data_IF_603998779798
#
_entry.id   IF_603998779798
#
_cell.length_a   1.000
_cell.length_b   1.000
_cell.length_c   1.000
_cell.angle_alpha   90.00
_cell.angle_beta   90.00
_cell.angle_gamma   90.00
#
_symmetry.space_group_name_H-M   'P 1'
#
loop_
_entity.id
_entity.type
_entity.pdbx_description
1 polymer ?
#
# COMPACT_ATOMS: atom_id res chain seq x y z
N UNK A 1 -14.45 7.11 7.04
CA UNK A 1 -14.19 6.03 5.74
C UNK A 1 -13.63 5.09 6.38
N UNK A 2 -13.55 3.64 6.75
CA UNK A 2 -12.63 2.77 7.21
C UNK A 2 -11.67 2.72 5.85
N UNK A 3 -10.75 3.27 5.74
CA UNK A 3 -9.52 3.16 4.56
C UNK A 3 -9.13 1.46 4.98
N UNK A 4 -8.63 1.39 4.26
CA UNK A 4 -7.72 -0.18 3.81
C UNK A 4 -6.62 -0.48 4.68
N UNK A 5 -5.84 0.53 4.97
CA UNK A 5 -5.53 0.54 5.82
C UNK A 5 -5.53 0.38 7.48
N UNK A 6 -6.48 0.97 8.01
CA UNK A 6 -7.03 0.99 9.20
C UNK A 6 -7.17 -1.00 9.34
N UNK A 7 -7.77 -1.31 8.61
CA UNK A 7 -7.78 -3.36 8.63
C UNK A 7 -6.80 -4.01 8.77
N UNK A 8 -5.88 -3.47 8.12
CA UNK A 8 -4.14 -4.15 8.10
C UNK A 8 -3.79 -4.17 9.85
N UNK A 9 -3.99 -2.62 9.62
CA UNK A 9 -3.20 -1.83 11.87
C UNK A 9 -4.30 -3.02 12.43
N UNK A 10 -5.68 -3.18 12.44
CA UNK A 10 -6.50 -3.92 13.41
C UNK A 10 -6.17 -5.21 13.34
N UNK A 11 -5.80 -5.91 12.12
CA UNK A 11 -5.41 -7.55 12.16
C UNK A 11 -4.11 -7.82 12.97
N UNK A 12 -3.00 -6.78 12.77
CA UNK A 12 -1.90 -6.78 13.18
C UNK A 12 -1.86 -6.64 14.62
N UNK A 13 -2.79 -6.08 15.37
CA UNK A 13 -3.17 -5.87 16.55
C UNK A 13 -4.14 -6.72 17.47
N UNK A 14 -4.86 -7.63 16.17
CA UNK A 14 -6.09 -8.50 16.92
C UNK A 14 -5.07 -9.83 17.04
N UNK A 15 -4.23 -10.40 15.55
CA UNK A 15 -3.67 -11.58 15.82
C UNK A 15 -2.66 -11.88 16.73
N UNK A 16 -1.99 -10.87 17.14
CA UNK A 16 -0.79 -10.97 18.17
C UNK A 16 -1.07 -11.11 20.24
N UNK A 17 -2.78 -10.31 20.06
CA UNK A 17 -3.45 -10.27 21.26
C UNK A 17 -4.59 -11.94 21.46
N UNK A 18 -4.88 -12.03 20.26
CA UNK A 18 -5.33 -13.50 20.04
C UNK A 18 -4.15 -14.95 20.24
N UNK A 19 -3.25 -14.84 19.74
CA UNK A 19 -2.16 -15.37 20.39
C UNK A 19 -1.72 -15.32 21.59
N UNK A 20 -1.51 -14.29 22.07
CA UNK A 20 -1.30 -14.25 23.69
C UNK A 20 -2.06 -14.54 24.65
N UNK A 21 -3.49 -14.49 24.16
CA UNK A 21 -4.59 -15.13 25.28
C UNK A 21 -4.34 -16.80 25.15
N UNK A 22 -4.40 -16.76 23.71
CA UNK A 22 -4.46 -18.60 23.41
C UNK A 22 -3.08 -19.32 24.37
N UNK A 23 -1.59 -18.40 24.25
CA UNK A 23 -0.74 -18.94 25.03
C UNK A 23 -0.49 -18.89 26.85
N UNK A 24 -1.82 -17.11 27.08
CA UNK A 24 -1.86 -17.48 28.38
C UNK A 24 -2.85 -18.96 29.16
N UNK A 25 -3.82 -19.22 28.34
CA UNK A 25 -4.60 -20.04 28.63
C UNK A 25 -3.77 -21.75 28.60
N UNK A 26 -3.17 -21.68 27.54
CA UNK A 26 -1.89 -22.91 27.78
C UNK A 26 -1.04 -22.99 28.67
N UNK A 27 -0.89 -21.69 29.36
CA UNK A 27 0.16 -22.33 30.91
C UNK A 27 -0.76 -22.12 31.41
N UNK A 28 -1.55 -21.63 31.62
CA UNK A 28 -2.50 -21.97 32.62
C UNK A 28 -3.10 -23.09 32.69
N UNK A 29 -3.41 -23.91 31.94
CA UNK A 29 -3.65 -25.32 31.95
C UNK A 29 -2.66 -26.53 32.03
N UNK A 30 -1.56 -26.20 32.24
CA UNK A 30 -0.22 -26.67 32.01
C UNK A 30 -0.47 -27.94 31.06
N UNK A 31 -0.60 -27.58 29.95
CA UNK A 31 -0.89 -28.22 28.48
C UNK A 31 0.92 -28.62 27.92
N UNK A 32 1.37 -30.17 27.92
CA UNK A 32 2.57 -30.18 27.30
C UNK A 32 2.64 -30.05 25.88
N UNK A 33 1.23 -30.25 25.18
CA UNK A 33 1.06 -30.15 24.03
C UNK A 33 0.29 -29.19 23.38
N UNK A 34 0.66 -27.91 23.98
CA UNK A 34 0.28 -26.85 23.63
C UNK A 34 0.35 -25.98 22.36
N UNK A 35 -0.60 -25.48 21.69
CA UNK A 35 -0.32 -25.16 19.77
C UNK A 35 0.46 -23.97 19.97
N UNK A 36 1.61 -23.71 19.93
CA UNK A 36 2.67 -22.84 19.91
C UNK A 36 2.85 -21.63 18.38
N UNK A 37 2.15 -22.41 17.75
CA UNK A 37 2.16 -22.12 16.24
C UNK A 37 1.54 -21.26 15.88
N UNK A 38 0.44 -20.54 16.70
CA UNK A 38 -0.11 -19.34 16.52
C UNK A 38 0.65 -18.35 16.73
N UNK A 39 1.35 -18.47 17.97
CA UNK A 39 2.56 -17.31 18.77
C UNK A 39 3.55 -17.45 17.54
N UNK A 40 4.45 -18.62 16.51
CA UNK A 40 4.82 -18.08 15.56
C UNK A 40 4.42 -17.10 14.50
N UNK A 41 3.34 -17.58 14.26
CA UNK A 41 2.24 -16.20 12.91
C UNK A 41 2.04 -15.16 13.41
N UNK A 42 2.04 -15.37 15.04
CA UNK A 42 1.69 -13.79 15.36
C UNK A 42 3.07 -12.79 15.31
N UNK A 43 4.39 -13.46 15.71
CA UNK A 43 5.77 -12.58 15.75
C UNK A 43 5.76 -12.40 14.29
N UNK A 44 5.64 -12.99 13.12
CA UNK A 44 5.46 -13.13 11.79
C UNK A 44 4.80 -12.00 11.06
N UNK A 45 3.56 -11.86 12.07
CA UNK A 45 2.96 -10.63 11.62
C UNK A 45 3.10 -9.57 11.61
N UNK A 46 3.37 -8.90 13.22
CA UNK A 46 4.27 -7.95 13.96
C UNK A 46 5.44 -7.37 13.11
N UNK A 47 6.00 -8.27 13.09
CA UNK A 47 7.67 -7.85 12.16
C UNK A 47 6.89 -7.80 10.62
N UNK A 48 6.50 -7.91 9.72
CA UNK A 48 5.29 -7.85 8.37
C UNK A 48 5.12 -6.04 8.99
N UNK A 49 3.86 -6.20 9.47
CA UNK A 49 3.32 -4.78 9.84
C UNK A 49 4.56 -3.98 9.99
N UNK A 50 5.62 -4.11 11.17
CA UNK A 50 7.00 -2.73 11.26
C UNK A 50 7.25 -2.50 9.66
N UNK A 51 7.99 -3.74 9.10
CA UNK A 51 8.16 -3.55 7.72
C UNK A 51 7.01 -1.94 7.11
N UNK A 52 5.55 -2.77 6.91
CA UNK A 52 4.64 -1.71 6.19
C UNK A 52 4.75 -0.21 7.06
N UNK A 53 5.10 0.02 8.24
CA UNK A 53 4.86 0.99 8.75
C UNK A 53 6.29 2.00 8.62
N UNK A 54 7.25 1.30 7.91
CA UNK A 54 8.61 2.23 7.63
C UNK A 54 7.78 2.91 6.21
N UNK A 55 6.66 2.90 5.71
CA UNK A 55 6.33 4.08 5.01
C UNK A 55 5.81 5.20 5.24
N UNK A 56 6.21 5.89 6.32
CA UNK A 56 6.03 6.64 7.30
C UNK A 56 7.58 7.70 6.59
N UNK A 57 8.92 7.07 6.68
CA UNK A 57 9.99 7.49 5.70
C UNK A 57 9.95 8.05 4.41
N UNK A 58 10.07 8.82 3.78
CA UNK A 58 9.97 9.29 2.10
C UNK A 58 10.50 8.59 1.53
N UNK A 59 11.82 7.79 1.95
CA UNK A 59 12.72 7.16 0.93
C UNK A 59 12.31 5.31 0.39
N UNK A 60 11.16 4.97 1.95
CA UNK A 60 10.51 3.31 2.06
C UNK A 60 8.82 4.08 1.14
N UNK A 61 8.73 4.87 1.77
CA UNK A 61 7.06 5.28 1.09
C UNK A 61 6.99 5.03 -0.23
N UNK A 62 7.83 5.17 -1.09
CA UNK A 62 8.13 5.20 -2.83
C UNK A 62 7.41 3.06 -2.98
N UNK A 63 8.40 2.42 -2.65
CA UNK A 63 8.86 1.17 -2.66
C UNK A 63 7.37 0.74 -2.34
N UNK A 64 7.00 1.18 -0.83
CA UNK A 64 5.89 0.66 -0.23
C UNK A 64 4.66 0.77 -1.15
N UNK A 65 4.31 1.53 -1.69
CA UNK A 65 3.21 2.63 -2.46
C UNK A 65 3.10 1.56 -3.97
N UNK A 66 4.51 1.19 -4.54
CA UNK A 66 4.34 1.03 -5.74
C UNK A 66 4.50 -0.68 -5.31
N UNK A 67 4.92 -1.36 -4.14
CA UNK A 67 4.19 -2.97 -3.97
C UNK A 67 2.76 -3.06 -3.64
N UNK A 68 2.42 -1.77 -3.17
CA UNK A 68 0.98 -2.27 -2.66
C UNK A 68 0.22 -2.14 -4.07
N UNK A 69 0.30 -0.91 -4.97
CA UNK A 69 -0.21 -1.16 -6.85
C UNK A 69 0.14 -1.97 -7.18
N UNK A 70 1.21 -2.99 -7.15
CA UNK A 70 1.72 -3.82 -7.92
C UNK A 70 0.75 -5.24 -7.06
N UNK A 71 1.03 -5.32 -6.36
CA UNK A 71 -0.06 -6.71 -5.20
C UNK A 71 -1.75 -6.41 -5.85
N UNK A 72 -2.39 -5.26 -5.99
CA UNK A 72 -3.91 -5.51 -6.17
C UNK A 72 -4.06 -4.80 -7.52
N UNK A 73 -3.14 -4.76 -8.82
CA UNK A 73 -2.91 -4.80 -10.42
C UNK A 73 -3.00 -6.43 -10.47
N UNK A 74 -1.54 -7.35 -9.96
CA UNK A 74 -1.69 -8.37 -10.29
C UNK A 74 -2.30 -9.54 -9.72
N UNK A 75 -3.40 -8.92 -8.67
CA UNK A 75 -4.30 -9.99 -7.97
C UNK A 75 -5.13 -11.21 -8.60
N UNK A 76 -5.39 -10.92 -10.12
CA UNK A 76 -6.43 -11.57 -10.97
C UNK A 76 -5.27 -12.47 -11.37
N UNK A 77 -4.01 -12.31 -11.96
CA UNK A 77 -3.10 -13.45 -12.36
C UNK A 77 -2.67 -14.27 -11.10
N UNK A 78 -2.67 -13.44 -9.85
CA UNK A 78 -2.93 -14.63 -8.45
C UNK A 78 -3.63 -15.54 -8.60
N UNK A 79 -5.02 -15.00 -8.64
CA UNK A 79 -5.60 -15.95 -8.55
C UNK A 79 -5.64 -17.03 -10.04
N UNK A 80 -5.49 -16.74 -10.90
CA UNK A 80 -5.57 -17.75 -12.00
C UNK A 80 -4.37 -18.77 -11.76
N UNK A 81 -2.99 -18.05 -11.11
CA UNK A 81 -2.06 -18.76 -10.90
C UNK A 81 -2.40 -20.12 -9.88
N UNK A 82 -3.31 -19.40 -8.24
CA UNK A 82 -3.58 -20.41 -7.27
C UNK A 82 -4.44 -21.60 -7.97
N UNK A 83 -5.35 -21.29 -8.91
CA UNK A 83 -6.52 -22.03 -9.18
C UNK A 83 -5.34 -22.82 -10.52
N UNK A 84 -4.35 -22.79 -11.06
CA UNK A 84 -3.99 -23.64 -11.79
C UNK A 84 -2.75 -24.59 -10.97
N UNK A 85 -1.80 -24.30 -10.23
CA UNK A 85 -1.48 -25.15 -8.95
C UNK A 85 -2.39 -25.82 -8.29
N UNK A 86 -3.52 -25.94 -8.30
CA UNK A 86 -4.48 -26.60 -7.44
C UNK A 86 -4.94 -27.61 -8.42
N UNK A 87 -5.56 -27.33 -10.08
CA UNK A 87 -5.69 -28.14 -11.06
C UNK A 87 -4.87 -28.78 -10.97
N UNK A 88 -2.99 -29.01 -11.02
CA UNK A 88 -2.43 -29.62 -11.41
C UNK A 88 -1.90 -30.25 -10.53
N UNK A 89 -2.25 -30.12 -9.03
CA UNK A 89 -1.99 -31.10 -8.14
C UNK A 89 -3.24 -32.00 -8.11
N UNK A 90 -4.45 -31.62 -8.59
CA UNK A 90 -5.33 -32.35 -8.64
C UNK A 90 -5.12 -33.23 -9.75
N UNK A 91 -4.52 -33.16 -10.61
CA UNK A 91 -4.28 -34.04 -12.16
C UNK A 91 -2.71 -34.95 -11.57
N UNK A 92 -2.24 -34.61 -10.87
CA UNK A 92 -0.95 -35.04 -10.35
C UNK A 92 -1.12 -36.24 -9.62
N UNK A 93 -1.93 -36.05 -8.39
CA UNK A 93 -2.67 -36.40 -7.33
C UNK A 93 -3.24 -37.98 -7.84
N UNK A 94 -4.32 -37.61 -9.10
CA UNK A 94 -4.97 -38.76 -10.07
C UNK A 94 -4.02 -39.46 -10.80
N UNK A 95 -3.09 -38.74 -11.25
CA UNK A 95 -2.14 -39.92 -12.36
C UNK A 95 -1.55 -41.00 -11.49
N UNK A 96 -0.59 -40.44 -10.34
CA UNK A 96 -0.04 -41.12 -9.65
C UNK A 96 -0.87 -42.31 -8.28
N UNK A 97 -1.94 -41.89 -8.08
CA UNK A 97 -2.88 -42.69 -6.82
C UNK A 97 -4.01 -42.94 -7.49
N UNK A 98 -4.04 -42.25 -8.89
CA UNK A 98 -5.66 -42.98 -9.44
C UNK A 98 -5.67 -44.74 -9.84
N UNK A 99 -6.89 -45.15 -9.62
CA UNK A 99 -6.89 -46.82 -10.03
C UNK A 99 -8.24 -46.67 -10.36
N UNK A 100 -8.22 -47.46 -11.73
CA UNK A 100 -9.38 -47.59 -12.42
C UNK A 100 -10.06 -48.46 -11.76
N UNK A 101 -9.14 -49.85 -11.60
CA UNK A 101 -9.83 -51.22 -11.01
C UNK A 101 -9.32 -51.49 -9.70
N UNK A 102 -10.04 -51.70 -8.62
CA UNK A 102 -9.45 -52.70 -7.29
C UNK A 102 -8.30 -51.82 -6.54
N UNK A 103 -7.92 -52.14 -5.24
CA UNK A 103 -7.20 -51.69 -4.15
C UNK A 103 -5.71 -51.44 -4.99
N UNK A 104 -5.48 -50.27 -5.03
CA UNK A 104 -4.45 -49.70 -5.76
C UNK A 104 -2.95 -50.48 -4.33
N UNK A 105 -2.28 -51.33 -5.01
CA UNK A 105 -0.68 -51.31 -4.41
C UNK A 105 -0.24 -50.53 -3.98
N UNK A 106 0.40 -50.40 -2.53
CA UNK A 106 1.08 -49.26 -2.03
C UNK A 106 2.64 -49.08 -2.69
N UNK A 107 2.57 -48.53 -3.67
CA UNK A 107 4.03 -48.60 -4.29
C UNK A 107 4.85 -48.10 -3.08
N UNK A 108 5.87 -48.57 -2.38
CA UNK A 108 6.59 -48.29 -1.48
C UNK A 108 7.72 -47.13 -2.15
N UNK A 109 7.94 -47.11 -3.46
CA UNK A 109 8.75 -46.31 -4.15
C UNK A 109 8.28 -45.20 -4.17
N UNK A 110 6.75 -44.58 -4.36
CA UNK A 110 6.08 -43.58 -4.34
C UNK A 110 6.51 -42.10 -3.29
N UNK A 111 7.31 -41.97 -3.19
CA UNK A 111 7.29 -40.52 -2.29
C UNK A 111 6.45 -39.19 -2.72
N UNK A 112 5.60 -39.24 -2.92
CA UNK A 112 4.93 -38.32 -3.48
C UNK A 112 3.62 -38.69 -2.50
N UNK A 113 3.23 -37.09 -1.73
CA UNK A 113 2.09 -37.43 -0.61
C UNK A 113 0.94 -38.17 -0.91
N UNK A 114 0.01 -38.74 -0.38
CA UNK A 114 -1.93 -39.07 -0.51
C UNK A 114 -2.42 -37.87 0.08
N UNK A 115 -2.30 -36.96 0.89
CA UNK A 115 -2.90 -35.90 1.52
C UNK A 115 -2.62 -34.67 0.94
N UNK A 116 -3.90 -34.12 0.33
CA UNK A 116 -3.65 -33.42 -0.29
C UNK A 116 -3.04 -31.69 -0.10
N UNK A 117 -2.95 -31.43 1.13
CA UNK A 117 -2.78 -30.00 1.09
C UNK A 117 -0.45 -30.50 1.21
N UNK A 118 -0.13 -31.78 1.93
CA UNK A 118 1.40 -31.96 1.13
C UNK A 118 1.10 -31.70 -0.09
N UNK A 119 0.44 -32.73 -1.05
CA UNK A 119 1.02 -33.11 -2.64
C UNK A 119 0.52 -31.41 -3.07
N UNK A 120 -0.36 -30.21 -2.43
CA UNK A 120 -0.24 -28.84 -2.90
C UNK A 120 1.22 -28.41 -2.93
N UNK A 121 1.60 -28.50 -1.63
CA UNK A 121 3.00 -28.09 -1.01
C UNK A 121 4.26 -28.50 -2.04
N UNK A 122 3.80 -29.78 -2.25
CA UNK A 122 5.14 -30.28 -3.15
C UNK A 122 4.74 -29.61 -4.83
N UNK A 123 3.32 -29.45 -5.07
CA UNK A 123 3.26 -28.78 -6.29
C UNK A 123 3.91 -27.83 -6.05
N UNK A 124 3.80 -26.97 -5.28
CA UNK A 124 4.35 -25.11 -5.20
C UNK A 124 5.91 -25.19 -5.36
N UNK A 125 6.37 -26.35 -4.96
CA UNK A 125 7.70 -26.32 -4.56
C UNK A 125 8.26 -27.14 -5.91
N UNK A 126 7.16 -27.63 -6.61
CA UNK A 126 8.30 -28.07 -7.93
C UNK A 126 8.31 -26.41 -9.24
N UNK A 127 7.65 -25.62 -8.65
CA UNK A 127 7.92 -24.57 -9.17
C UNK A 127 9.43 -23.84 -9.03
N UNK A 128 9.31 -24.48 -7.93
CA UNK A 128 11.09 -23.78 -7.22
C UNK A 128 12.07 -24.81 -7.47
N UNK A 129 11.89 -25.98 -8.60
CA UNK A 129 12.91 -26.72 -9.13
C UNK A 129 13.40 -28.18 -7.92
N UNK A 130 12.53 -27.73 -7.20
CA UNK A 130 12.87 -29.15 -6.11
C UNK A 130 11.21 -30.42 -6.50
N UNK A 131 11.98 -31.32 -6.93
CA UNK A 131 11.53 -32.41 -7.35
C UNK A 131 11.35 -33.84 -6.69
N UNK A 132 12.64 -33.49 -5.36
CA UNK A 132 12.54 -34.79 -4.65
C UNK A 132 11.03 -36.15 -4.54
N UNK A 133 9.98 -35.40 -4.28
CA UNK A 133 8.97 -35.62 -3.85
C UNK A 133 8.30 -37.05 -5.33
N UNK A 134 9.15 -36.78 -7.11
CA UNK A 134 8.76 -37.68 -7.67
C UNK A 134 9.50 -38.02 -8.85
N UNK A 135 11.06 -37.86 -8.06
CA UNK A 135 12.12 -38.19 -8.90
C UNK A 135 12.43 -39.88 -8.91
N UNK A 136 11.72 -40.00 -8.34
CA UNK A 136 11.91 -41.74 -8.81
C UNK A 136 10.85 -42.37 -9.68
N UNK A 137 9.92 -41.21 -10.35
CA UNK A 137 9.24 -41.54 -11.45
C UNK A 137 9.47 -41.05 -12.55
N UNK A 138 10.32 -40.06 -12.69
CA UNK A 138 11.59 -39.66 -13.79
C UNK A 138 11.79 -40.89 -14.27
N UNK A 139 12.51 -42.01 -13.74
CA UNK A 139 13.13 -43.13 -14.27
C UNK A 139 11.84 -44.09 -14.65
N UNK A 140 10.82 -43.82 -14.57
CA UNK A 140 9.67 -44.69 -15.15
C UNK A 140 9.20 -44.23 -16.87
N UNK A 141 9.01 -45.51 -17.27
CA UNK A 141 8.41 -45.11 -18.34
C UNK A 141 7.20 -45.22 -18.94
N UNK A 142 6.45 -44.44 -17.90
CA UNK A 142 5.25 -43.40 -18.09
C UNK A 142 5.14 -41.85 -18.40
N UNK A 143 5.08 -42.26 -20.22
CA UNK A 143 5.03 -41.16 -20.88
C UNK A 143 3.64 -40.43 -20.31
N UNK A 144 2.78 -40.65 -19.92
CA UNK A 144 1.85 -39.76 -19.56
C UNK A 144 2.07 -38.81 -18.37
N UNK A 145 3.11 -38.99 -17.64
CA UNK A 145 3.93 -38.22 -15.97
C UNK A 145 4.18 -37.19 -16.93
N UNK A 146 5.27 -38.16 -17.54
CA UNK A 146 6.28 -37.00 -18.64
C UNK A 146 5.71 -36.04 -19.23
N UNK A 147 4.68 -36.20 -20.12
CA UNK A 147 3.95 -35.18 -20.56
C UNK A 147 3.06 -33.91 -19.80
N UNK A 148 2.80 -34.71 -18.63
CA UNK A 148 1.96 -33.62 -17.48
C UNK A 148 2.86 -33.09 -16.58
N UNK A 149 4.44 -33.26 -16.75
CA UNK A 149 5.09 -32.51 -16.16
C UNK A 149 5.63 -31.15 -16.74
N UNK A 150 5.84 -31.88 -18.55
CA UNK A 150 6.60 -30.79 -19.64
C UNK A 150 5.48 -29.67 -19.36
N UNK A 151 4.00 -30.01 -19.28
CA UNK A 151 2.84 -28.75 -19.28
C UNK A 151 2.77 -28.11 -18.26
N UNK A 152 3.37 -28.82 -17.07
CA UNK A 152 3.47 -28.12 -15.62
C UNK A 152 4.44 -27.17 -15.71
N UNK A 153 5.45 -27.30 -16.97
CA UNK A 153 6.72 -26.91 -16.57
C UNK A 153 6.47 -25.10 -17.34
N UNK A 154 6.11 -25.93 -18.32
CA UNK A 154 5.72 -24.70 -19.41
C UNK A 154 4.51 -23.91 -19.09
N UNK A 155 3.64 -24.12 -18.75
CA UNK A 155 2.24 -23.09 -18.27
C UNK A 155 3.30 -22.54 -16.96
N UNK A 156 3.67 -23.01 -15.59
CA UNK A 156 4.05 -22.33 -14.30
C UNK A 156 5.67 -21.68 -14.41
N UNK A 157 6.68 -22.00 -14.92
CA UNK A 157 7.91 -21.28 -15.13
C UNK A 157 8.06 -20.27 -16.23
N UNK A 158 7.52 -21.05 -17.54
CA UNK A 158 7.71 -20.01 -18.81
C UNK A 158 6.61 -19.24 -18.79
N UNK A 159 5.68 -19.81 -18.80
CA UNK A 159 4.09 -18.79 -18.91
C UNK A 159 3.98 -17.65 -17.74
N UNK A 160 3.46 -18.46 -16.67
CA UNK A 160 2.86 -17.60 -15.67
C UNK A 160 3.96 -17.02 -15.26
N UNK A 161 5.48 -17.06 -14.74
CA UNK A 161 6.21 -16.75 -13.85
C UNK A 161 6.68 -15.28 -14.96
N UNK A 162 6.75 -15.53 -16.32
CA UNK A 162 7.18 -14.40 -17.13
C UNK A 162 6.12 -13.43 -16.62
N UNK A 163 4.98 -13.74 -17.68
CA UNK A 163 3.59 -13.01 -17.18
C UNK A 163 3.91 -11.88 -16.09
N UNK A 164 4.07 -12.56 -14.68
CA UNK A 164 3.81 -11.67 -13.30
C UNK A 164 5.10 -11.26 -13.32
N UNK A 165 6.18 -11.36 -13.95
CA UNK A 165 7.67 -10.20 -13.87
C UNK A 165 7.24 -9.20 -14.97
N UNK A 166 6.37 -9.32 -16.13
CA UNK A 166 6.05 -8.37 -17.17
C UNK A 166 4.73 -7.33 -16.39
N UNK A 167 4.43 -8.03 -15.52
CA UNK A 167 3.49 -7.71 -15.17
C UNK A 167 3.97 -6.46 -13.67
N UNK A 168 4.68 -7.26 -13.02
CA UNK A 168 5.71 -6.26 -12.23
C UNK A 168 6.15 -4.91 -13.10
N UNK A 169 7.05 -5.42 -13.79
CA UNK A 169 7.81 -3.83 -14.31
C UNK A 169 6.71 -2.75 -15.11
N UNK A 170 5.70 -3.11 -15.79
CA UNK A 170 4.58 -2.68 -16.27
C UNK A 170 4.14 -1.34 -14.28
N UNK A 171 3.74 -1.90 -13.31
CA UNK A 171 3.39 -1.67 -12.62
C UNK A 171 4.24 -0.80 -11.65
N UNK A 172 5.39 -0.45 -11.65
CA UNK A 172 6.70 -0.14 -11.27
C UNK A 172 6.60 0.97 -12.03
N UNK A 173 7.15 1.31 -13.56
CA UNK A 173 6.86 2.02 -14.44
C UNK A 173 5.68 3.35 -14.36
N UNK A 174 4.36 2.49 -14.14
CA UNK A 174 3.05 3.40 -13.51
C UNK A 174 2.93 4.22 -12.13
N UNK A 175 3.89 3.69 -11.63
CA UNK A 175 3.77 4.52 -9.87
C UNK A 175 4.40 5.61 -9.58
N UNK A 176 4.85 6.08 -10.94
CA UNK A 176 5.76 7.50 -10.19
C UNK A 176 5.07 8.62 -9.97
N UNK A 177 3.55 9.00 -10.37
CA UNK A 177 3.13 10.13 -9.84
C UNK A 177 2.51 10.72 -8.63
N UNK A 178 1.69 8.90 -8.14
CA UNK A 178 0.69 9.66 -7.20
C UNK A 178 1.00 9.44 -5.99
N UNK A 179 2.49 8.65 -5.95
CA UNK A 179 3.11 7.93 -4.49
C UNK A 179 3.45 9.03 -3.31
N UNK A 180 3.73 10.85 -4.16
CA UNK A 180 3.69 11.80 -2.92
C UNK A 180 2.24 11.82 -1.96
N UNK A 181 1.65 11.72 -3.05
CA UNK A 181 -0.18 12.44 -2.90
C UNK A 181 -0.40 11.04 -1.33
N UNK A 182 0.23 10.08 -1.62
CA UNK A 182 -0.07 8.70 -1.17
C UNK A 182 0.79 9.01 0.49
N UNK A 183 1.83 9.44 0.07
CA UNK A 183 3.06 9.43 1.32
C UNK A 183 2.46 11.07 2.29
N UNK A 184 1.87 11.81 1.76
CA UNK A 184 1.51 12.76 2.67
C UNK A 184 0.23 12.41 3.19
N UNK A 185 -0.85 11.52 2.33
CA UNK A 185 -2.20 11.07 3.15
C UNK A 185 -1.72 10.12 4.28
N UNK A 186 -0.77 9.28 4.05
CA UNK A 186 -0.38 8.92 5.29
C UNK A 186 0.49 9.20 6.45
N UNK A 187 0.78 10.27 5.95
CA UNK A 187 1.86 10.84 7.15
C UNK A 187 0.40 11.59 8.27
N UNK A 188 -0.34 12.57 6.71
CA UNK A 188 -1.06 13.11 8.18
C UNK A 188 -2.08 12.05 8.60
N UNK A 189 -2.54 10.81 8.13
CA UNK A 189 -3.38 9.92 8.98
C UNK A 189 -2.63 9.33 10.47
N UNK A 190 -0.99 9.37 10.12
CA UNK A 190 -0.61 9.47 11.30
C UNK A 190 -0.26 10.34 12.58
N UNK A 191 -0.50 11.47 11.84
CA UNK A 191 -0.17 12.79 12.90
C UNK A 191 -1.73 12.52 13.22
N UNK A 192 -2.66 12.34 12.59
CA UNK A 192 -4.40 12.41 12.89
C UNK A 192 -4.62 11.69 14.27
N UNK A 193 -4.31 10.30 14.01
CA UNK A 193 -4.51 9.10 15.09
C UNK A 193 -3.50 9.67 16.44
N UNK A 194 -2.36 10.15 16.22
CA UNK A 194 -1.25 10.66 17.36
C UNK A 194 -1.79 12.06 18.16
N UNK A 195 -2.72 12.66 17.04
CA UNK A 195 -3.17 13.96 17.93
C UNK A 195 -4.50 13.66 18.87
N UNK A 196 -5.09 12.57 17.84
CA UNK A 196 -6.55 12.04 18.34
C UNK A 196 -6.17 11.24 20.12
N UNK A 197 -5.09 10.49 19.99
CA UNK A 197 -4.97 9.72 21.18
C UNK A 197 -4.41 10.95 22.50
N UNK A 198 -3.81 12.12 22.20
CA UNK A 198 -3.18 12.65 22.74
C UNK A 198 -3.96 14.47 22.96
N UNK A 199 -5.34 14.53 22.74
CA UNK A 199 -6.25 15.36 22.38
C UNK A 199 -7.20 15.60 23.67
N UNK A 200 -6.81 14.52 25.08
CA UNK A 200 -7.72 14.50 25.95
C UNK A 200 -6.55 15.00 27.15
N UNK A 201 -5.63 15.20 26.47
CA UNK A 201 -4.01 15.88 27.38
C UNK A 201 -4.39 17.11 28.30
N UNK A 202 -4.96 17.83 29.15
CA UNK A 202 -4.86 19.15 29.32
C UNK A 202 -3.36 19.71 29.27
N UNK A 203 -3.42 21.10 28.74
CA UNK A 203 -2.28 22.04 28.46
C UNK A 203 -1.51 21.19 27.14
N UNK A 204 -1.86 20.13 26.48
CA UNK A 204 -1.09 19.86 24.97
C UNK A 204 -0.80 20.93 23.99
N UNK A 205 -1.98 21.38 23.75
CA UNK A 205 -2.23 21.97 22.71
C UNK A 205 -2.05 23.51 22.86
N UNK A 206 -1.15 23.51 24.16
CA UNK A 206 -1.28 25.38 24.68
C UNK A 206 0.35 25.50 24.44
N UNK A 207 1.32 24.66 23.94
CA UNK A 207 2.30 24.76 23.90
C UNK A 207 2.45 24.87 22.68
N UNK A 208 2.59 26.19 22.47
CA UNK A 208 3.36 26.68 20.98
C UNK A 208 4.30 26.32 20.19
N UNK A 209 5.09 25.89 20.70
CA UNK A 209 6.39 24.60 19.89
C UNK A 209 5.89 23.81 19.06
N UNK A 210 5.56 23.23 19.54
CA UNK A 210 4.75 22.18 19.49
C UNK A 210 3.50 22.30 18.22
N UNK A 211 2.68 23.36 18.53
CA UNK A 211 1.72 23.72 17.76
C UNK A 211 1.36 25.12 17.11
N UNK A 212 1.54 25.51 16.06
CA UNK A 212 1.74 26.36 15.36
C UNK A 212 0.20 27.38 15.48
N UNK A 213 0.59 28.74 15.83
CA UNK A 213 -0.68 29.54 15.86
C UNK A 213 -1.68 29.70 14.62
N UNK A 214 -0.84 29.51 13.25
CA UNK A 214 -0.93 29.90 12.21
C UNK A 214 -0.09 28.76 11.08
N UNK A 215 -1.00 28.27 9.98
CA UNK A 215 -0.34 27.75 9.00
C UNK A 215 -0.51 27.95 7.68
N UNK A 216 0.86 28.41 7.31
CA UNK A 216 1.24 29.08 5.95
C UNK A 216 0.72 28.46 4.30
N UNK A 217 0.15 28.24 3.57
CA UNK A 217 0.69 27.18 2.78
C UNK A 217 1.39 28.67 1.26
N UNK A 218 2.28 27.90 1.35
CA UNK A 218 3.18 28.80 0.10
C UNK A 218 3.15 27.71 -0.93
N UNK A 219 2.65 28.92 -1.93
CA UNK A 219 2.46 28.08 -3.64
C UNK A 219 3.12 28.98 -4.37
N UNK A 220 4.01 28.00 -5.17
CA UNK A 220 5.31 28.71 -6.07
C UNK A 220 3.77 29.71 -7.24
N UNK A 221 4.82 30.89 -7.83
CA UNK A 221 3.53 31.48 -8.98
C UNK A 221 3.32 30.79 -10.01
N UNK A 222 4.06 29.36 -10.26
CA UNK A 222 3.77 28.20 -11.29
C UNK A 222 2.68 27.57 -11.04
N UNK A 223 2.65 26.99 -9.85
CA UNK A 223 1.83 26.12 -9.15
C UNK A 223 0.50 26.98 -9.04
N UNK A 224 0.00 27.91 -8.59
CA UNK A 224 -0.61 28.78 -8.81
C UNK A 224 -1.37 29.43 -10.11
N UNK A 225 -0.28 29.05 -10.97
CA UNK A 225 -0.84 29.57 -12.24
C UNK A 225 -1.21 28.13 -13.29
N UNK A 226 -0.89 27.21 -12.94
CA UNK A 226 -0.85 25.56 -13.43
C UNK A 226 -2.67 25.40 -12.70
N UNK A 227 -2.88 25.90 -11.30
CA UNK A 227 -3.96 25.80 -10.71
C UNK A 227 -5.67 26.68 -11.36
N UNK A 228 -5.37 27.98 -11.43
CA UNK A 228 -5.87 28.92 -12.05
C UNK A 228 -6.09 28.29 -13.41
N UNK A 229 -5.52 27.71 -14.00
CA UNK A 229 -5.51 27.16 -16.13
C UNK A 229 -6.75 26.02 -15.44
N UNK A 230 -6.63 25.34 -14.78
CA UNK A 230 -7.37 23.82 -14.09
C UNK A 230 -8.47 24.02 -14.04
N UNK A 231 -8.90 25.14 -13.69
CA UNK A 231 -10.13 25.24 -12.68
C UNK A 231 -11.04 26.48 -13.54
N UNK A 232 -10.25 27.11 -14.70
CA UNK A 232 -11.52 28.38 -14.99
C UNK A 232 -11.63 29.72 -14.39
N UNK A 233 -10.67 29.68 -13.52
CA UNK A 233 -10.55 30.69 -12.23
C UNK A 233 -9.69 32.06 -12.75
N UNK A 234 -9.39 32.34 -13.57
CA UNK A 234 -8.68 33.19 -14.81
C UNK A 234 -9.42 34.39 -14.09
N UNK A 235 -11.17 34.43 -14.99
CA UNK A 235 -11.69 35.32 -15.24
C UNK A 235 -12.29 36.38 -14.03
N UNK A 236 -12.76 35.22 -13.11
CA UNK A 236 -13.12 35.07 -11.73
C UNK A 236 -12.33 36.35 -10.77
N UNK A 237 -11.21 36.18 -10.71
CA UNK A 237 -10.15 36.64 -9.76
C UNK A 237 -9.71 38.08 -10.82
N UNK A 238 -9.92 38.04 -12.27
CA UNK A 238 -9.10 39.06 -12.72
C UNK A 238 -10.24 40.28 -12.42
N UNK A 239 -11.44 39.77 -12.79
CA UNK A 239 -12.76 40.80 -12.40
C UNK A 239 -12.36 41.70 -11.16
N UNK A 240 -12.37 40.28 -9.81
CA UNK A 240 -12.17 41.31 -8.45
C UNK A 240 -10.66 42.13 -8.40
N UNK A 241 -9.88 41.67 -9.03
CA UNK A 241 -8.12 42.33 -9.03
C UNK A 241 -8.58 44.49 -9.75
N UNK A 242 -9.28 44.07 -10.54
CA UNK A 242 -9.94 45.15 -11.37
C UNK A 242 -10.34 46.34 -10.84
N UNK A 243 -11.50 45.53 -10.21
CA UNK A 243 -12.17 46.62 -9.15
C UNK A 243 -11.51 46.75 -7.60
N UNK A 244 -10.81 45.93 -7.30
CA UNK A 244 -9.98 46.66 -6.15
C UNK A 244 -8.95 47.74 -6.41
N UNK A 245 -8.24 47.53 -7.69
CA UNK A 245 -7.18 48.64 -8.37
C UNK A 245 -8.07 49.91 -8.72
N UNK A 246 -8.92 49.94 -8.90
CA UNK A 246 -9.83 51.00 -9.35
C UNK A 246 -10.18 51.87 -8.58
N UNK A 247 -10.44 51.48 -7.54
CA UNK A 247 -11.45 51.77 -6.06
C UNK A 247 -9.65 52.77 -5.23
N UNK A 248 -8.22 51.22 -5.40
CA UNK A 248 -8.20 52.04 -4.99
C UNK A 248 -7.02 53.82 -5.58
N UNK A 249 -7.08 53.86 -6.70
CA UNK A 249 -6.32 54.47 -7.41
C UNK A 249 -7.26 55.93 -8.02
N UNK A 250 -8.60 55.94 -7.91
CA UNK A 250 -9.40 56.79 -7.50
C UNK A 250 -9.23 57.56 -6.13
N UNK A 251 -9.30 56.67 -4.78
CA UNK A 251 -8.56 57.65 -3.48
C UNK A 251 -6.78 58.15 -3.51
N UNK A 252 -6.14 57.51 -4.20
CA UNK A 252 -4.91 58.24 -4.42
C UNK A 252 -4.92 59.92 -5.09
N UNK A 253 -5.92 59.98 -6.58
CA UNK A 253 -6.21 60.93 -7.38
C UNK A 253 -6.98 61.71 -6.21
N UNK A 254 -7.80 61.80 -4.92
CA UNK A 254 -8.11 62.65 -4.26
C UNK A 254 -7.44 62.97 -3.17
N UNK A 255 -6.57 61.96 -2.62
CA UNK A 255 -5.29 62.32 -1.65
C UNK A 255 -4.81 63.43 -2.31
N UNK A 256 -4.48 63.75 -3.67
CA UNK A 256 -3.60 64.75 -4.10
C UNK A 256 -3.91 65.59 -4.51
N UNK A 257 -5.59 65.47 -4.72
CA UNK A 257 -6.38 67.03 -4.86
C UNK A 257 -6.03 67.54 -3.36
N UNK A 258 -6.44 66.93 -2.37
CA UNK A 258 -6.29 67.32 -0.63
C UNK A 258 -5.34 68.23 -0.33
N UNK A 259 -4.08 67.42 -1.04
CA UNK A 259 -2.82 67.88 -0.67
C UNK A 259 -2.53 69.22 -1.58
N UNK A 260 -2.89 69.34 -2.79
CA UNK A 260 -3.19 70.45 -3.60
C UNK A 260 -3.18 71.70 -3.02
N UNK A 261 -4.71 71.56 -2.76
CA UNK A 261 -5.42 72.67 -1.87
C UNK A 261 -5.06 73.08 -0.29
N UNK A 262 -4.52 72.00 0.26
CA UNK A 262 -3.61 72.70 1.50
C UNK A 262 -1.90 73.39 1.02
N UNK A 263 -1.72 72.99 0.21
CA UNK A 263 -0.51 73.89 -0.08
C UNK A 263 -0.58 75.16 -0.87
N UNK A 264 -1.61 75.26 -1.84
CA UNK A 264 -2.29 76.73 -2.17
C UNK A 264 -2.59 77.62 -0.98
N UNK A 265 -3.53 76.72 0.13
CA UNK A 265 -3.97 77.91 1.57
C UNK A 265 -2.52 78.17 2.10
N UNK A 266 -1.94 77.49 2.08
CA UNK A 266 -0.27 77.53 2.98
C UNK A 266 0.38 78.93 2.55
N UNK A 267 0.56 78.86 0.93
CA UNK A 267 1.15 79.57 0.11
C UNK A 267 0.27 81.29 0.30
N UNK A 268 -1.09 81.32 0.16
CA UNK A 268 -2.28 82.72 0.74
C UNK A 268 -1.57 83.25 2.56
N UNK A 269 -1.51 81.97 2.95
CA UNK A 269 -1.00 82.65 4.28
C UNK A 269 0.28 83.26 4.62
N UNK A 270 1.18 82.74 4.04
CA UNK A 270 2.21 83.06 3.74
C UNK A 270 2.44 84.51 3.24
N UNK A 271 1.44 84.83 2.41
CA UNK A 271 1.93 86.01 1.47
C UNK A 271 1.13 86.99 2.25
N UNK A 272 0.02 86.88 3.09
CA UNK A 272 -0.67 87.79 4.03
C UNK A 272 -0.41 88.11 5.31
N UNK A 273 1.00 87.88 5.94
CA UNK A 273 1.93 87.68 7.08
C UNK A 273 3.41 88.86 6.81
#
# INVERSE_FOLDING_TARGET
>A
MLSRYNRMDLVAFLVPMVASFDQLVVISRDDPNGNTRLVSFSVLIVCLHMLLEMRINKGVCKYVTIMQQAIAEIKMLFIIFAAGIVAFTIGILHLLHGCAVGECPNDPNSTFTKHFFGALSSTYFFMGGRYDSISSKFTTKDWAFHIMMIIYFFFTIILMLNVLIALINVTFTKGDDGWRLAWVESRLKYIESAENMSYFIPGYRQTHSWFPKEIYFSATKQEVNAYKEKYGLREVLGSVKDSGMEKVDARLEELQRQLQELKNILVQTQKDS
#
